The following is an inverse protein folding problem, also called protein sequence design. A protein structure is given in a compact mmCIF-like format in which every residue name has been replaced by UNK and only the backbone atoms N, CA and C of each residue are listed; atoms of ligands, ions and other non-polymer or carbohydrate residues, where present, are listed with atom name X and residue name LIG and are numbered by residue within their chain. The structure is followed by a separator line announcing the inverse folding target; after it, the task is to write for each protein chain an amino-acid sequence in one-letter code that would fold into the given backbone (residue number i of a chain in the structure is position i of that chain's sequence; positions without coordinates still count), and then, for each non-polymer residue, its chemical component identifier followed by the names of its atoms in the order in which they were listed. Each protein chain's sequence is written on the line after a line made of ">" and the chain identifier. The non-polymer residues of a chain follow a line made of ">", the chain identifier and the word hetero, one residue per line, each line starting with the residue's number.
data_IF_412776108195
#
_entry.id   IF_412776108195
#
_cell.length_a   1.000
_cell.length_b   1.000
_cell.length_c   1.000
_cell.angle_alpha   90.00
_cell.angle_beta   90.00
_cell.angle_gamma   90.00
#
_symmetry.space_group_name_H-M   'P 1'
#
loop_
_entity.id
_entity.type
_entity.pdbx_description
1 polymer ?
#
# COMPACT_ATOMS: atom_id res chain seq x y z
N UNK A 1 -6.30 22.13 17.29
CA UNK A 1 -5.35 21.23 17.07
C UNK A 1 -4.66 21.85 16.20
N UNK A 2 -3.16 21.61 16.35
CA UNK A 2 -2.37 21.55 14.78
C UNK A 2 -1.92 20.26 13.79
N UNK A 3 -2.26 20.55 12.79
CA UNK A 3 -2.49 19.50 11.84
C UNK A 3 -1.33 19.55 11.29
N UNK A 4 -0.48 18.32 10.78
CA UNK A 4 0.70 18.53 9.86
C UNK A 4 0.13 17.39 8.81
N UNK A 5 0.39 17.98 7.20
CA UNK A 5 0.75 16.70 6.41
C UNK A 5 1.84 16.62 5.54
N UNK A 6 2.32 15.26 5.38
CA UNK A 6 3.99 14.77 5.05
C UNK A 6 3.35 14.19 3.67
N UNK A 7 3.68 14.81 2.60
CA UNK A 7 3.77 14.10 1.18
C UNK A 7 4.86 12.62 1.47
N UNK A 8 4.48 12.10 0.50
CA UNK A 8 5.53 10.72 0.52
C UNK A 8 6.93 11.30 -0.47
N UNK A 9 8.11 11.11 -0.49
CA UNK A 9 9.14 11.36 -1.06
C UNK A 9 9.19 10.16 -2.59
N UNK A 10 9.44 11.11 -3.57
CA UNK A 10 9.10 10.90 -4.42
C UNK A 10 9.65 9.21 -5.08
N UNK A 11 11.09 9.08 -4.08
CA UNK A 11 11.91 7.52 -4.41
C UNK A 11 10.23 6.20 -4.64
N UNK A 12 9.82 7.08 -3.26
CA UNK A 12 8.73 5.54 -3.41
C UNK A 12 7.50 5.68 -4.04
N UNK A 13 7.61 6.34 -4.96
CA UNK A 13 6.11 6.13 -5.90
C UNK A 13 6.45 6.94 -7.03
N UNK A 14 7.42 7.17 -7.40
CA UNK A 14 7.82 7.38 -9.35
C UNK A 14 6.93 8.01 -10.01
N UNK A 15 6.08 6.77 -9.97
CA UNK A 15 5.17 7.09 -11.43
C UNK A 15 3.87 7.10 -10.54
N UNK A 16 3.58 7.74 -9.24
CA UNK A 16 2.32 8.44 -9.22
C UNK A 16 2.69 9.37 -8.17
N UNK A 17 3.45 10.26 -8.08
CA UNK A 17 3.91 11.51 -7.36
C UNK A 17 2.65 12.57 -7.54
N UNK A 18 1.96 12.60 -8.53
CA UNK A 18 0.86 13.74 -8.65
C UNK A 18 -0.51 12.92 -8.20
N UNK A 19 -0.31 12.05 -8.42
CA UNK A 19 -1.57 11.48 -7.97
C UNK A 19 -1.89 10.91 -6.18
N UNK A 20 -0.55 11.13 -5.69
CA UNK A 20 -0.62 10.88 -4.33
C UNK A 20 -0.71 12.24 -3.72
N UNK A 21 -0.45 12.78 -4.63
CA UNK A 21 0.19 14.63 -3.82
C UNK A 21 -1.54 15.20 -3.54
N UNK A 22 -2.49 14.40 -5.02
CA UNK A 22 -4.03 14.54 -5.28
C UNK A 22 -4.83 14.34 -4.05
N UNK A 23 -4.44 13.15 -3.30
CA UNK A 23 -5.72 12.43 -2.28
C UNK A 23 -4.83 13.07 -1.20
N UNK A 24 -3.81 13.81 -0.95
CA UNK A 24 -3.79 14.07 0.59
C UNK A 24 -3.84 15.56 0.39
N UNK A 25 -3.90 16.23 -0.77
CA UNK A 25 -4.27 17.79 -1.08
C UNK A 25 -6.00 17.55 -1.06
N UNK A 26 -6.77 16.59 -1.33
CA UNK A 26 -8.27 16.32 -1.10
C UNK A 26 -8.87 15.97 0.56
N UNK A 27 -7.57 15.49 0.98
CA UNK A 27 -8.55 15.14 2.26
C UNK A 27 -7.92 16.63 3.20
N UNK A 28 -6.90 17.26 2.76
CA UNK A 28 -6.47 18.75 3.81
C UNK A 28 -7.87 19.49 3.67
N UNK A 29 -8.13 19.67 2.35
CA UNK A 29 -8.97 20.33 2.15
C UNK A 29 -10.70 19.73 2.53
N UNK A 30 -10.66 18.85 2.71
CA UNK A 30 -11.80 18.23 3.15
C UNK A 30 -11.93 18.66 4.53
N UNK A 31 -10.76 18.66 5.70
CA UNK A 31 -10.86 19.10 7.17
C UNK A 31 -11.21 19.95 7.24
N UNK A 32 -11.35 21.04 6.49
CA UNK A 32 -11.50 22.48 6.72
C UNK A 32 -10.90 23.12 7.64
N UNK A 33 -10.15 22.86 8.17
CA UNK A 33 -9.25 23.34 8.89
C UNK A 33 -7.45 23.69 8.51
N UNK A 34 -6.76 24.93 9.23
CA UNK A 34 -5.43 25.05 9.17
C UNK A 34 -4.59 23.58 8.89
N UNK A 35 -3.97 23.44 8.05
CA UNK A 35 -2.93 22.36 7.85
C UNK A 35 -1.72 22.65 7.30
N UNK A 36 -0.44 22.40 8.22
CA UNK A 36 0.69 23.19 7.59
C UNK A 36 0.99 21.44 6.62
N UNK A 37 1.61 22.47 5.38
CA UNK A 37 2.14 20.83 4.15
C UNK A 37 3.50 20.51 4.63
N UNK A 38 3.85 19.54 4.32
CA UNK A 38 5.87 19.40 4.49
C UNK A 38 5.75 18.15 3.59
N UNK A 39 6.84 17.60 3.24
CA UNK A 39 7.35 16.33 2.89
C UNK A 39 8.42 15.94 3.45
N UNK A 40 8.70 14.07 3.28
CA UNK A 40 9.59 13.66 3.37
C UNK A 40 10.87 14.15 4.08
N UNK A 41 11.26 14.76 2.48
CA UNK A 41 12.58 15.39 2.56
C UNK A 41 13.21 16.64 3.11
N UNK A 42 11.97 17.33 3.35
CA UNK A 42 12.14 18.70 4.83
C UNK A 42 11.96 18.28 5.75
N UNK A 43 11.30 17.07 6.14
CA UNK A 43 11.17 16.52 7.51
C UNK A 43 12.49 16.00 7.57
N UNK A 44 13.25 15.41 6.97
CA UNK A 44 14.77 14.70 6.58
C UNK A 44 15.79 15.68 7.37
N UNK A 45 15.62 17.07 6.56
CA UNK A 45 16.37 18.05 6.94
C UNK A 45 16.15 18.56 7.81
N UNK A 46 15.06 19.42 7.59
CA UNK A 46 14.75 20.16 8.79
C UNK A 46 13.85 19.51 10.17
N UNK A 47 13.73 18.92 10.20
CA UNK A 47 12.93 17.62 11.69
C UNK A 47 11.63 17.58 11.60
N UNK A 48 10.79 16.73 12.26
CA UNK A 48 9.65 17.09 12.24
C UNK A 48 8.85 18.49 12.58
N UNK A 49 7.58 19.09 11.90
CA UNK A 49 7.17 20.17 12.55
C UNK A 49 6.22 19.69 13.46
N UNK A 50 5.78 20.52 14.71
CA UNK A 50 5.10 20.24 15.59
C UNK A 50 4.06 20.21 15.35
N UNK A 51 3.09 19.15 15.52
CA UNK A 51 1.86 18.95 15.79
C UNK A 51 1.00 18.17 16.84
N UNK A 52 -0.37 17.99 16.66
CA UNK A 52 -0.77 17.52 17.25
C UNK A 52 -1.57 16.05 16.98
N UNK A 53 -1.80 16.25 15.52
CA UNK A 53 -2.24 15.09 14.75
C UNK A 53 -1.17 15.19 13.15
N UNK A 54 -0.65 13.98 12.71
CA UNK A 54 -0.21 13.82 11.18
C UNK A 54 -1.28 13.42 10.65
N UNK A 55 -0.80 13.69 8.94
CA UNK A 55 -1.45 13.12 8.22
C UNK A 55 -0.58 12.62 7.56
N UNK A 56 0.11 11.41 7.26
CA UNK A 56 1.46 10.80 6.72
C UNK A 56 1.59 10.14 5.49
N UNK A 57 2.15 10.66 4.39
CA UNK A 57 2.30 9.09 3.41
C UNK A 57 3.93 8.65 3.34
N UNK A 58 4.39 9.05 3.94
CA UNK A 58 5.82 8.82 4.55
C UNK A 58 6.42 7.34 4.80
N UNK A 59 7.39 6.60 4.23
CA UNK A 59 8.06 5.75 3.90
C UNK A 59 9.51 5.16 4.56
N UNK A 60 9.96 6.48 4.65
CA UNK A 60 11.36 6.33 4.80
C UNK A 60 11.83 6.42 6.85
N UNK A 61 12.32 5.46 6.79
CA UNK A 61 13.08 4.78 8.35
C UNK A 61 13.34 6.47 9.16
N UNK A 62 14.00 7.15 8.23
CA UNK A 62 14.39 8.63 9.34
C UNK A 62 13.02 9.30 9.63
N UNK A 63 11.76 9.07 8.43
CA UNK A 63 10.89 9.89 9.10
C UNK A 63 10.12 9.25 9.70
N UNK A 64 9.87 8.05 9.99
CA UNK A 64 9.22 7.41 10.71
C UNK A 64 9.79 7.03 12.07
N UNK A 65 11.26 7.33 12.06
CA UNK A 65 11.53 7.40 13.46
C UNK A 65 11.11 8.54 14.07
N UNK A 66 11.30 9.74 13.47
CA UNK A 66 10.63 10.86 14.00
C UNK A 66 9.58 10.53 14.29
N UNK A 67 8.12 10.58 13.31
CA UNK A 67 6.89 9.96 13.75
C UNK A 67 6.88 8.80 14.64
N UNK A 68 7.41 7.94 15.40
CA UNK A 68 7.78 7.30 16.27
C UNK A 68 7.82 7.54 17.62
N UNK A 69 8.74 9.09 17.75
CA UNK A 69 8.69 9.53 18.64
C UNK A 69 8.05 10.45 19.23
N UNK A 70 7.03 10.78 18.08
CA UNK A 70 6.28 11.86 18.55
C UNK A 70 5.20 10.81 18.90
N UNK A 71 4.71 9.89 18.73
CA UNK A 71 3.82 8.79 18.94
C UNK A 71 3.76 8.66 20.15
N UNK A 72 5.14 8.39 20.63
CA UNK A 72 5.51 7.96 22.21
C UNK A 72 5.43 9.13 23.22
N UNK A 73 4.99 10.73 22.44
CA UNK A 73 5.08 11.92 23.02
C UNK A 73 3.60 12.32 23.07
N UNK A 74 2.67 11.09 22.80
CA UNK A 74 1.43 11.44 22.49
C UNK A 74 1.21 11.72 21.35
N UNK A 75 1.51 12.12 20.47
CA UNK A 75 0.88 13.03 19.29
C UNK A 75 -0.16 11.19 18.34
N UNK A 76 -0.38 12.21 17.71
CA UNK A 76 -1.61 11.21 16.60
C UNK A 76 -0.90 10.81 15.39
N UNK A 77 -0.67 9.77 14.53
CA UNK A 77 -0.12 9.50 13.28
C UNK A 77 -1.48 9.01 12.58
N UNK A 78 -1.73 8.89 11.12
CA UNK A 78 -2.29 8.59 10.33
C UNK A 78 -1.40 7.92 9.01
N UNK A 79 -1.35 6.83 8.15
CA UNK A 79 -1.07 5.58 9.31
C UNK A 79 0.08 5.80 10.28
N UNK A 80 -0.09 5.09 11.26
CA UNK A 80 0.52 5.13 12.58
C UNK A 80 2.47 4.57 12.09
N UNK A 81 3.38 4.73 12.61
CA UNK A 81 4.78 4.65 11.98
C UNK A 81 4.87 3.36 12.50
N UNK A 82 4.45 2.71 13.07
CA UNK A 82 4.18 0.99 13.52
C UNK A 82 3.85 -0.07 12.41
N UNK A 83 2.46 0.90 11.74
CA UNK A 83 1.44 0.14 10.92
C UNK A 83 2.37 0.27 9.45
N UNK A 84 3.26 1.24 9.31
CA UNK A 84 3.49 1.50 7.84
C UNK A 84 4.87 0.42 7.79
N UNK A 85 5.62 0.32 9.26
CA UNK A 85 6.73 -0.32 8.88
C UNK A 85 5.96 -2.03 9.03
N UNK A 86 5.01 -2.50 9.15
CA UNK A 86 4.25 -3.83 8.83
C UNK A 86 4.00 -4.16 7.68
N UNK A 87 3.98 -2.90 6.79
CA UNK A 87 3.51 -2.71 5.77
C UNK A 87 4.45 -3.31 4.71
N UNK A 88 6.12 -2.95 5.15
CA UNK A 88 7.39 -3.51 4.73
C UNK A 88 7.09 -5.08 4.15
N UNK A 89 7.34 -5.54 2.76
CA UNK A 89 6.81 -7.13 2.04
C UNK A 89 7.33 -8.14 2.97
N UNK A 90 8.86 -8.18 3.14
CA UNK A 90 8.92 -9.13 4.38
C UNK A 90 8.27 -9.35 5.46
N UNK A 91 8.07 -8.68 5.83
CA UNK A 91 7.48 -8.21 7.07
C UNK A 91 6.11 -8.83 7.15
N UNK A 92 5.35 -7.97 5.90
CA UNK A 92 3.85 -8.26 6.09
C UNK A 92 3.33 -9.85 5.42
N UNK A 93 4.22 -9.87 4.85
CA UNK A 93 3.94 -11.98 3.72
C UNK A 93 4.66 -12.55 4.86
N UNK A 94 5.49 -12.59 6.21
CA UNK A 94 5.78 -13.22 7.27
C UNK A 94 4.24 -13.53 7.90
N UNK A 95 3.66 -11.98 8.72
CA UNK A 95 2.58 -11.94 9.38
C UNK A 95 1.46 -12.86 8.41
N UNK A 96 1.33 -12.39 7.29
CA UNK A 96 0.12 -12.50 6.31
C UNK A 96 0.11 -14.79 6.37
N UNK A 97 1.40 -14.88 6.36
CA UNK A 97 1.11 -16.48 6.13
C UNK A 97 0.91 -16.88 7.56
N UNK A 98 1.27 -16.29 8.64
CA UNK A 98 1.12 -16.84 9.88
C UNK A 98 0.10 -16.72 10.87
N UNK A 99 -1.30 -16.40 9.69
CA UNK A 99 -2.30 -16.09 9.99
C UNK A 99 -3.52 -16.65 8.70
N UNK A 100 -2.79 -17.50 7.80
CA UNK A 100 -3.39 -17.83 7.01
C UNK A 100 -3.86 -17.12 5.81
N UNK A 101 -3.52 -15.95 6.03
CA UNK A 101 -4.09 -15.04 4.48
C UNK A 101 -3.98 -15.55 3.38
N UNK A 102 -4.57 -15.75 2.16
CA UNK A 102 -4.38 -16.47 0.79
C UNK A 102 -3.77 -15.55 0.36
N UNK A 103 -2.28 -15.89 -0.03
CA UNK A 103 -1.04 -15.97 -0.89
C UNK A 103 -0.80 -16.77 -1.83
N UNK A 104 -0.33 -16.04 -2.68
CA UNK A 104 0.04 -16.98 -3.92
C UNK A 104 1.26 -18.21 -3.16
N UNK A 105 1.36 -19.48 -3.74
CA UNK A 105 2.36 -20.41 -2.90
C UNK A 105 3.48 -19.94 -3.74
N UNK A 106 4.79 -20.40 -3.23
CA UNK A 106 6.03 -20.09 -3.84
C UNK A 106 6.43 -21.15 -4.96
N UNK A 107 5.84 -21.86 -4.81
CA UNK A 107 6.20 -22.48 -5.84
C UNK A 107 4.64 -23.03 -7.29
N UNK A 108 4.99 -23.08 -8.13
CA UNK A 108 4.16 -23.06 -9.66
C UNK A 108 4.71 -23.04 -10.98
N UNK A 109 4.02 -23.59 -11.99
CA UNK A 109 4.08 -23.66 -13.52
C UNK A 109 3.75 -22.67 -13.98
N UNK A 110 3.35 -21.34 -13.84
CA UNK A 110 3.04 -20.27 -14.58
C UNK A 110 3.75 -18.97 -14.86
N UNK A 111 5.08 -19.17 -13.99
CA UNK A 111 5.99 -17.91 -13.71
C UNK A 111 6.49 -17.89 -11.97
N UNK A 112 6.80 -16.72 -11.82
CA UNK A 112 7.12 -16.18 -10.64
C UNK A 112 7.27 -14.84 -10.81
N UNK A 113 6.63 -14.36 -9.30
CA UNK A 113 7.37 -12.85 -9.12
C UNK A 113 8.69 -12.68 -7.99
N UNK A 114 9.06 -12.12 -8.28
CA UNK A 114 10.60 -11.86 -7.59
C UNK A 114 10.21 -10.20 -7.24
N UNK A 115 10.05 -10.23 -5.47
CA UNK A 115 9.83 -8.76 -5.36
C UNK A 115 11.08 -8.37 -4.26
N UNK A 116 11.50 -7.32 -4.54
CA UNK A 116 12.30 -6.80 -3.26
C UNK A 116 11.62 -7.34 -2.12
N UNK A 117 12.01 -7.01 -0.88
CA UNK A 117 11.31 -7.16 0.54
C UNK A 117 11.54 -6.48 1.73
N UNK A 118 13.04 -5.57 1.22
CA UNK A 118 12.84 -4.95 2.93
C UNK A 118 12.29 -3.36 2.68
N UNK A 119 12.01 -2.83 1.49
CA UNK A 119 11.37 -1.42 0.69
C UNK A 119 10.35 -1.65 -0.06
N UNK A 120 9.83 -0.81 -0.36
CA UNK A 120 9.13 -0.48 -1.56
C UNK A 120 9.75 -0.68 -3.17
N UNK A 121 8.99 -0.96 -3.94
CA UNK A 121 9.71 -0.80 -5.08
C UNK A 121 10.18 0.52 -5.49
N UNK A 122 11.10 1.04 -5.58
CA UNK A 122 11.82 2.32 -6.12
C UNK A 122 12.43 2.29 -7.33
N UNK A 123 12.66 1.05 -8.23
CA UNK A 123 13.48 1.43 -9.03
C UNK A 123 12.77 0.16 -10.26
N UNK A 124 12.91 0.01 -11.29
CA UNK A 124 12.88 -1.10 -12.67
C UNK A 124 13.12 -2.13 -12.15
N UNK A 125 12.74 -3.31 -11.71
CA UNK A 125 13.80 -4.24 -11.68
C UNK A 125 13.73 -5.13 -10.02
N UNK A 126 12.42 -3.86 -9.55
CA UNK A 126 12.35 -4.64 -8.16
C UNK A 126 11.55 -5.60 -7.82
N UNK A 127 10.59 -5.54 -8.99
CA UNK A 127 9.58 -6.43 -8.81
C UNK A 127 9.58 -7.11 -10.73
N UNK A 128 9.97 -8.22 -10.91
CA UNK A 128 10.09 -8.97 -11.42
C UNK A 128 9.31 -10.13 -12.00
N UNK A 129 8.81 -10.54 -13.37
CA UNK A 129 8.28 -11.60 -13.70
C UNK A 129 9.49 -12.31 -14.25
N UNK A 130 9.19 -13.81 -13.36
CA UNK A 130 10.46 -14.55 -14.37
C UNK A 130 9.12 -16.16 -15.07
N UNK A 131 9.56 -16.18 -15.50
CA UNK A 131 8.96 -17.32 -16.79
C UNK A 131 9.22 -18.46 -16.35
N UNK A 132 10.25 -18.95 -15.97
CA UNK A 132 10.27 -20.30 -14.75
C UNK A 132 11.39 -20.02 -13.72
N UNK A 133 11.82 -21.10 -13.59
CA UNK A 133 12.81 -20.96 -12.19
C UNK A 133 14.31 -20.66 -12.46
N UNK A 134 14.40 -21.54 -13.74
CA UNK A 134 16.07 -20.56 -14.07
C UNK A 134 15.71 -19.54 -14.47
N UNK A 135 15.14 -18.74 -15.18
CA UNK A 135 15.09 -17.12 -15.02
C UNK A 135 14.81 -16.93 -13.88
N UNK A 136 14.14 -16.96 -12.67
CA UNK A 136 13.94 -16.68 -11.58
C UNK A 136 15.49 -16.62 -10.26
N UNK A 137 16.30 -18.08 -10.48
CA UNK A 137 17.11 -18.10 -10.18
C UNK A 137 18.40 -17.15 -10.63
N UNK A 138 18.90 -16.92 -11.80
CA UNK A 138 19.26 -15.84 -12.55
C UNK A 138 18.74 -14.24 -12.18
N UNK A 139 17.45 -13.59 -11.71
CA UNK A 139 17.41 -12.82 -11.10
C UNK A 139 17.64 -12.50 -9.31
N UNK A 140 17.23 -13.72 -8.78
CA UNK A 140 17.90 -13.60 -8.06
C UNK A 140 19.46 -12.77 -7.44
N UNK A 141 20.18 -13.57 -8.40
CA UNK A 141 21.90 -13.27 -8.26
C UNK A 141 21.89 -11.91 -9.18
N UNK A 142 20.94 -11.36 -10.04
CA UNK A 142 21.21 -9.49 -9.85
C UNK A 142 20.69 -9.36 -8.71
N UNK A 143 19.40 -9.00 -8.20
CA UNK A 143 19.54 -8.84 -6.47
C UNK A 143 20.80 -8.79 -5.48
N UNK A 144 21.42 -9.79 -5.76
CA UNK A 144 22.21 -9.82 -4.91
C UNK A 144 23.36 -8.90 -5.28
N UNK A 145 23.92 -9.02 -6.92
CA UNK A 145 24.79 -7.82 -7.12
C UNK A 145 24.09 -6.47 -6.99
N UNK A 146 23.13 -6.03 -6.97
CA UNK A 146 22.39 -4.99 -6.80
C UNK A 146 22.73 -4.70 -5.17
N UNK A 147 23.22 -5.37 -4.23
CA UNK A 147 23.01 -5.59 -2.76
C UNK A 147 21.54 -6.00 -2.48
N UNK A 148 20.76 -6.05 -2.81
CA UNK A 148 19.17 -6.43 -2.14
C UNK A 148 19.31 -7.89 -1.76
N UNK A 149 19.51 -8.42 -0.47
CA UNK A 149 19.39 -9.69 0.43
C UNK A 149 18.68 -10.16 0.91
N UNK A 150 17.23 -9.23 0.51
CA UNK A 150 15.88 -9.45 1.33
C UNK A 150 14.74 -9.44 0.55
N UNK A 151 13.89 -10.23 -0.46
CA UNK A 151 13.12 -10.57 -1.23
C UNK A 151 11.91 -11.92 -0.80
N UNK A 152 10.88 -11.37 -1.27
CA UNK A 152 9.57 -12.31 -1.74
C UNK A 152 9.76 -13.18 -2.83
N UNK A 153 9.56 -14.53 -2.99
CA UNK A 153 9.04 -15.06 -4.53
C UNK A 153 7.69 -15.78 -4.50
N UNK A 154 6.96 -15.78 -5.19
CA UNK A 154 5.48 -15.97 -5.34
C UNK A 154 5.34 -16.10 -6.78
N UNK A 155 4.32 -17.40 -6.69
CA UNK A 155 4.10 -18.17 -7.98
C UNK A 155 3.41 -17.12 -8.88
N UNK A 156 3.09 -17.12 -10.15
CA UNK A 156 2.30 -16.58 -10.70
C UNK A 156 1.01 -17.14 -10.97
N UNK A 157 -0.01 -16.57 -10.80
CA UNK A 157 -1.29 -16.69 -10.60
C UNK A 157 -2.26 -16.25 -11.61
N UNK A 158 -2.68 -17.51 -12.62
CA UNK A 158 -3.48 -16.41 -13.69
C UNK A 158 -4.80 -16.18 -12.88
N UNK A 159 -5.36 -15.43 -13.74
CA UNK A 159 -6.65 -14.95 -13.04
C UNK A 159 -6.95 -13.64 -13.53
N UNK A 160 -8.51 -12.72 -12.98
CA UNK A 160 -8.82 -11.59 -12.89
C UNK A 160 -8.05 -10.72 -11.69
N UNK A 161 -6.81 -9.67 -12.29
CA UNK A 161 -5.99 -8.43 -11.44
C UNK A 161 -7.40 -7.43 -11.12
N UNK A 162 -7.31 -7.59 -9.62
CA UNK A 162 -8.34 -6.85 -9.02
C UNK A 162 -7.57 -5.74 -8.02
N UNK A 163 -8.19 -4.28 -8.13
CA UNK A 163 -7.25 -3.37 -7.31
C UNK A 163 -8.39 -3.31 -6.39
N UNK A 164 -8.11 -3.16 -5.03
CA UNK A 164 -8.74 -2.82 -4.27
C UNK A 164 -8.14 -1.30 -3.01
N UNK A 165 -9.24 -0.35 -2.66
CA UNK A 165 -9.08 0.39 -1.48
C UNK A 165 -10.15 0.37 -0.62
N UNK A 166 -9.57 0.67 0.89
CA UNK A 166 -10.20 0.48 2.04
C UNK A 166 -9.44 1.84 2.66
N UNK A 167 -10.69 2.21 3.91
CA UNK A 167 -10.27 3.04 4.75
C UNK A 167 -11.56 2.45 6.19
N UNK A 168 -10.68 2.60 6.64
CA UNK A 168 -11.20 2.29 8.36
C UNK A 168 -12.58 2.92 8.53
N UNK A 169 -13.47 1.84 8.72
CA UNK A 169 -14.89 3.20 9.27
C UNK A 169 -16.08 2.37 7.99
N UNK A 170 -15.42 1.41 7.22
CA UNK A 170 -16.41 1.03 6.43
C UNK A 170 -16.74 1.78 4.69
N UNK A 171 -15.55 2.23 4.22
CA UNK A 171 -14.98 2.52 2.81
C UNK A 171 -14.46 1.25 2.49
N UNK A 172 -14.96 0.64 1.16
CA UNK A 172 -14.16 -0.36 0.39
C UNK A 172 -14.49 -0.08 -0.75
N UNK A 173 -14.00 -0.02 -1.80
CA UNK A 173 -13.89 -0.07 -3.61
C UNK A 173 -13.05 -1.27 -4.00
N UNK A 174 -13.38 -1.87 -5.46
CA UNK A 174 -12.34 -2.44 -5.96
C UNK A 174 -12.41 -1.96 -7.53
N UNK A 175 -11.41 -2.46 -8.19
CA UNK A 175 -11.97 -2.26 -9.53
C UNK A 175 -10.65 -3.31 -10.47
N UNK A 176 -11.43 -3.65 -11.64
CA UNK A 176 -10.13 -3.98 -12.59
C UNK A 176 -9.52 -2.90 -13.18
N UNK A 177 -8.50 -3.03 -13.37
CA UNK A 177 -7.33 -2.45 -14.14
C UNK A 177 -7.44 -2.40 -15.75
N UNK A 178 -7.75 -3.27 -15.93
CA UNK A 178 -8.23 -3.52 -17.12
C UNK A 178 -9.05 -3.38 -18.05
N UNK A 179 -9.97 -2.71 -17.25
CA UNK A 179 -11.42 -1.92 -17.82
C UNK A 179 -11.12 -0.80 -18.30
N UNK A 180 -10.10 -0.11 -17.74
CA UNK A 180 -9.47 1.35 -18.58
C UNK A 180 -8.74 1.16 -19.38
N UNK A 181 -8.65 0.32 -20.17
CA UNK A 181 -7.22 -0.15 -20.88
C UNK A 181 -6.22 -0.36 -20.52
N UNK A 182 -5.01 -1.59 -21.01
CA UNK A 182 -3.90 -2.12 -20.50
C UNK A 182 -3.12 -0.87 -21.03
N UNK A 183 -1.99 -0.87 -19.36
CA UNK A 183 -1.27 -0.48 -20.13
C UNK A 183 -0.09 -0.88 -20.37
N UNK A 184 0.64 -0.79 -21.67
CA UNK A 184 1.34 -1.22 -22.20
C UNK A 184 2.55 -1.32 -21.33
N UNK A 185 3.21 -0.91 -20.69
CA UNK A 185 4.20 -1.12 -19.54
C UNK A 185 3.85 -1.76 -17.91
N UNK A 186 2.83 -1.94 -17.71
CA UNK A 186 2.69 -2.39 -16.82
C UNK A 186 2.93 -3.92 -16.28
N UNK A 187 2.65 -4.27 -14.86
CA UNK A 187 2.57 -5.78 -15.06
C UNK A 187 1.77 -6.30 -15.14
N UNK A 188 0.63 -5.71 -15.01
CA UNK A 188 -1.10 -6.00 -15.30
C UNK A 188 -1.19 -6.80 -16.87
N UNK A 189 -0.27 -6.77 -17.35
CA UNK A 189 -0.22 -7.66 -19.14
C UNK A 189 -0.31 -8.98 -18.89
N UNK A 190 0.71 -9.15 -17.63
CA UNK A 190 0.98 -11.24 -17.38
C UNK A 190 -0.21 -11.60 -16.77
N UNK A 191 -1.40 -11.15 -16.40
CA UNK A 191 -2.98 -11.24 -16.04
C UNK A 191 -3.35 -11.31 -17.80
N UNK A 192 -3.81 -10.06 -18.59
CA UNK A 192 -4.56 -10.02 -19.11
C UNK A 192 -5.67 -8.90 -19.15
N UNK A 193 -6.68 -8.99 -19.69
CA UNK A 193 -8.57 -8.83 -19.69
C UNK A 193 -8.66 -8.80 -18.55
N UNK A 194 -9.75 -8.71 -18.15
CA UNK A 194 -10.27 -9.78 -16.98
C UNK A 194 -11.23 -10.05 -17.36
N UNK A 195 -11.78 -11.38 -17.12
CA UNK A 195 -12.80 -12.39 -17.66
C UNK A 195 -13.98 -11.59 -16.40
N UNK A 196 -13.79 -11.19 -15.43
CA UNK A 196 -14.97 -10.50 -14.40
C UNK A 196 -15.22 -12.03 -13.66
N UNK A 197 -14.43 -12.89 -13.42
CA UNK A 197 -14.97 -14.17 -12.72
C UNK A 197 -15.42 -13.65 -11.48
N UNK A 198 -17.03 -14.40 -10.97
CA UNK A 198 -17.29 -14.21 -9.78
C UNK A 198 -17.18 -14.76 -8.94
N UNK A 199 -16.74 -13.37 -8.00
CA UNK A 199 -16.40 -13.80 -6.71
C UNK A 199 -17.41 -13.18 -5.14
N UNK A 200 -16.70 -13.78 -3.99
CA UNK A 200 -17.67 -13.39 -3.21
C UNK A 200 -16.80 -11.58 -2.47
N UNK A 201 -17.13 -10.33 -2.42
CA UNK A 201 -16.79 -9.00 -2.16
C UNK A 201 -16.88 -9.16 -0.83
N UNK A 202 -17.98 -9.61 -0.55
CA UNK A 202 -17.71 -8.94 1.00
C UNK A 202 -16.84 -10.44 2.02
N UNK A 203 -16.11 -11.17 1.46
CA UNK A 203 -15.47 -11.78 1.81
C UNK A 203 -13.92 -11.27 1.64
N UNK A 204 -13.99 -10.81 0.53
CA UNK A 204 -12.52 -9.98 -0.17
C UNK A 204 -12.45 -8.99 0.89
N UNK A 205 -14.00 -8.14 1.27
CA UNK A 205 -13.57 -7.21 2.02
C UNK A 205 -12.66 -7.49 3.56
N UNK A 206 -13.86 -8.21 3.90
CA UNK A 206 -13.43 -9.35 5.42
C UNK A 206 -12.13 -9.66 5.41
N UNK A 207 -11.28 -10.12 4.46
CA UNK A 207 -9.86 -10.56 4.30
C UNK A 207 -8.82 -8.97 4.35
N UNK A 208 -9.11 -8.28 3.15
CA UNK A 208 -8.61 -7.10 3.39
C UNK A 208 -8.64 -6.37 5.30
N UNK A 209 -9.77 -6.21 5.64
CA UNK A 209 -9.92 -5.92 7.16
C UNK A 209 -9.28 -6.32 8.07
N UNK A 210 -8.60 -7.99 7.57
CA UNK A 210 -8.20 -8.40 8.66
C UNK A 210 -6.81 -8.23 8.54
N UNK A 211 -6.34 -8.13 7.23
CA UNK A 211 -4.96 -7.65 7.17
C UNK A 211 -4.60 -6.02 7.81
N UNK A 212 -5.45 -5.35 7.24
CA UNK A 212 -5.50 -4.04 8.45
C UNK A 212 -5.37 -4.23 9.84
N UNK A 213 -6.25 -5.17 10.49
CA UNK A 213 -6.50 -5.22 12.01
C UNK A 213 -4.71 -5.91 12.31
N UNK A 214 -4.02 -6.81 11.67
CA UNK A 214 -3.06 -7.59 11.46
C UNK A 214 -1.64 -6.50 11.32
N UNK A 215 -1.91 -5.00 10.50
CA UNK A 215 -1.25 -4.48 10.49
C UNK A 215 -1.11 -3.05 11.15
N UNK A 216 -2.29 -2.91 11.38
CA UNK A 216 -2.79 -1.66 12.25
C UNK A 216 -2.85 -0.50 11.32
N UNK A 217 -2.81 -0.44 10.39
CA UNK A 217 -3.03 0.37 8.85
C UNK A 217 -4.55 0.98 8.82
N UNK A 218 -4.85 2.05 8.65
CA UNK A 218 -6.61 2.25 8.89
C UNK A 218 -6.92 3.06 7.24
N UNK A 219 -5.38 3.41 6.74
CA UNK A 219 -5.82 4.07 5.05
C UNK A 219 -5.06 3.05 4.20
N UNK A 220 -5.63 2.38 3.03
CA UNK A 220 -4.92 1.32 2.92
C UNK A 220 -5.61 1.12 1.38
N UNK A 221 -4.65 -0.19 0.93
CA UNK A 221 -5.29 -0.56 -0.72
C UNK A 221 -4.07 -1.60 -1.07
N UNK A 222 -4.76 -2.20 -2.07
CA UNK A 222 -3.24 -2.97 -2.42
C UNK A 222 -4.33 -3.91 -4.05
N UNK A 223 -3.35 -5.13 -4.25
CA UNK A 223 -3.79 -6.22 -5.27
C UNK A 223 -4.18 -7.52 -5.03
N UNK A 224 -5.24 -7.91 -5.78
CA UNK A 224 -5.38 -9.68 -5.51
C UNK A 224 -5.97 -10.14 -7.11
N UNK A 225 -5.65 -11.38 -6.92
CA UNK A 225 -6.06 -12.13 -8.37
C UNK A 225 -7.30 -12.61 -7.49
N UNK A 226 -8.00 -13.12 -8.78
CA UNK A 226 -9.96 -13.80 -8.84
C UNK A 226 -9.20 -14.76 -10.04
N UNK A 227 -9.42 -16.31 -9.39
CA UNK A 227 -9.39 -17.09 -10.12
C UNK A 227 -10.85 -17.68 -10.50
N UNK A 228 -10.80 -18.46 -11.43
CA UNK A 228 -12.12 -18.90 -12.22
C UNK A 228 -12.85 -19.36 -11.00
N UNK A 229 -12.17 -20.00 -10.04
CA UNK A 229 -13.55 -20.61 -9.50
C UNK A 229 -14.04 -19.68 -8.04
N UNK A 230 -13.21 -18.70 -8.54
CA UNK A 230 -13.87 -17.53 -7.27
C UNK A 230 -12.93 -17.13 -6.17
N UNK A 231 -12.42 -17.86 -6.11
CA UNK A 231 -10.92 -17.83 -5.00
C UNK A 231 -10.24 -16.81 -5.65
N UNK A 232 -9.70 -15.80 -4.22
CA UNK A 232 -8.98 -14.96 -4.48
C UNK A 232 -7.33 -14.93 -3.56
N UNK A 233 -6.60 -14.55 -3.94
CA UNK A 233 -4.77 -14.09 -3.38
C UNK A 233 -4.48 -12.95 -3.34
N UNK A 234 -4.26 -12.41 -2.10
CA UNK A 234 -3.47 -11.21 -1.67
C UNK A 234 -1.91 -11.20 -2.36
N UNK A 235 -1.75 -10.74 -3.25
CA UNK A 235 -0.40 -10.28 -4.03
C UNK A 235 0.28 -9.13 -4.01
N UNK A 236 -0.34 -7.58 -3.07
CA UNK A 236 -0.10 -6.63 -2.76
C UNK A 236 -0.88 -5.92 -1.82
N UNK A 237 0.05 -5.49 -0.87
CA UNK A 237 -0.62 -4.64 0.08
C UNK A 237 -0.11 -3.49 0.58
N UNK A 238 -0.68 -2.18 0.42
CA UNK A 238 -0.18 -0.61 0.81
C UNK A 238 -0.77 0.24 1.71
N UNK A 239 0.25 0.76 2.59
CA UNK A 239 -0.32 1.97 3.58
C UNK A 239 -0.90 3.18 2.10
N UNK A 240 -1.86 3.60 2.32
CA UNK A 240 -2.01 5.00 1.57
C UNK A 240 -1.87 5.28 0.47
N UNK A 241 -2.87 4.83 -0.61
CA UNK A 241 -2.03 4.52 -1.89
C UNK A 241 -3.18 5.57 -2.41
N UNK A 242 -2.86 5.85 -3.52
CA UNK A 242 -3.31 7.21 -4.36
C UNK A 242 -4.90 7.19 -4.49
N UNK A 243 -5.72 6.35 -4.59
CA UNK A 243 -6.85 5.92 -4.97
C UNK A 243 -7.30 7.16 -5.94
N UNK A 244 -6.71 6.88 -7.24
CA UNK A 244 -7.01 7.22 -8.09
C UNK A 244 -7.87 7.03 -8.92
N UNK A 245 -8.27 5.91 -8.70
CA UNK A 245 -10.02 5.72 -8.84
C UNK A 245 -11.43 5.92 -8.61
N UNK A 246 -11.04 6.10 -7.37
CA UNK A 246 -12.09 7.01 -6.34
C UNK A 246 -11.97 8.05 -5.41
N UNK A 247 -10.92 9.21 -6.00
CA UNK A 247 -10.41 9.67 -5.11
C UNK A 247 -11.15 11.01 -3.83
N UNK A 248 -12.24 10.84 -4.89
CA UNK A 248 -13.73 12.02 -4.40
C UNK A 248 -14.06 11.37 -3.00
N UNK A 249 -14.47 10.01 -3.17
CA UNK A 249 -15.00 8.97 -1.83
C UNK A 249 -14.15 8.49 -1.26
N UNK A 250 -12.57 7.91 -1.57
CA UNK A 250 -12.33 7.97 -0.77
C UNK A 250 -11.67 9.09 0.57
N UNK A 251 -11.25 10.28 -0.47
CA UNK A 251 -10.62 11.76 0.80
C UNK A 251 -12.30 12.04 2.00
N UNK A 252 -13.34 11.64 1.32
CA UNK A 252 -14.44 12.16 1.89
C UNK A 252 -14.38 10.97 3.14
N UNK A 253 -14.22 9.73 2.88
CA UNK A 253 -13.94 8.53 4.08
C UNK A 253 -12.94 8.86 4.88
N UNK A 254 -11.66 8.91 4.23
CA UNK A 254 -10.59 9.12 4.95
C UNK A 254 -11.23 10.38 6.00
N UNK A 255 -11.60 11.61 5.50
CA UNK A 255 -11.85 12.72 6.78
C UNK A 255 -13.09 12.28 7.25
N UNK A 256 -14.35 11.55 7.27
CA UNK A 256 -14.95 11.50 7.87
C UNK A 256 -14.15 10.28 9.44
N UNK A 257 -13.42 9.43 8.72
CA UNK A 257 -12.68 8.76 9.75
C UNK A 257 -11.70 9.31 11.09
N UNK A 258 -10.93 10.51 10.02
CA UNK A 258 -9.78 11.37 11.10
C UNK A 258 -10.82 12.06 11.99
N UNK A 259 -11.99 12.55 11.44
CA UNK A 259 -12.72 13.60 12.13
C UNK A 259 -13.38 12.25 13.54
N UNK A 260 -13.83 11.45 13.15
CA UNK A 260 -14.43 10.54 14.01
C UNK A 260 -13.50 10.37 15.30
N UNK A 261 -12.26 9.79 14.86
CA UNK A 261 -11.46 8.65 15.84
C UNK A 261 -10.51 10.14 16.15
N UNK A 262 -10.12 11.11 15.90
CA UNK A 262 -9.30 11.94 16.00
C UNK A 262 -9.55 13.24 16.09
N UNK A 263 -10.58 13.93 15.87
CA UNK A 263 -11.00 15.45 16.23
C UNK A 263 -11.90 15.28 17.31
N UNK A 264 -12.81 14.23 17.36
CA UNK A 264 -14.29 14.77 17.88
C UNK A 264 -14.55 13.81 19.57
N UNK A 265 -12.85 13.72 19.96
CA UNK A 265 -12.48 13.21 21.35
C UNK A 265 -12.30 14.75 22.27
N UNK A 266 -12.85 15.39 22.02
CA UNK A 266 -12.42 17.09 22.63
C UNK A 266 -13.82 17.37 23.49
N UNK A 267 -14.61 16.41 24.08
CA UNK A 267 -15.58 16.86 24.94
C UNK A 267 -15.12 16.38 26.35
#
# INVERSE_FOLDING_TARGET
>A
MKIVAIARDKRFSPHSVEKDRAILQAVVEGLQQPVVWTDEAQVQTAGLPPADLYLTMARSTAVLQQLAEAEKAGRRVVNSSESVAQCVRSVLHRTLRAHAIPLPPTEGNAGYWLKRGDASAQEQGDVVFCRDKEALDMQQQLFVQRGVTDWVVEAHLPGDLLKFYDVAGGFFRYFYPSDDGMSKFGNEQYNGLAYHYAFDAAQLQAMVEQVAALTGVEVYGGDVIVAPSGDFSLIDFNDWPSFSRCREAAAKAIVAWVKHKYLNETK
#
